data_IF_241163920281
#
_entry.id   IF_241163920281
#
_cell.length_a   1.000
_cell.length_b   1.000
_cell.length_c   1.000
_cell.angle_alpha   90.00
_cell.angle_beta   90.00
_cell.angle_gamma   90.00
#
_symmetry.space_group_name_H-M   'P 1'
#
loop_
_entity.id
_entity.type
_entity.pdbx_description
1 polymer ?
#
# COMPACT_ATOMS: atom_id res chain seq x y z
N UNK A 1 36.19 -37.28 7.78
CA UNK A 1 36.00 -35.99 6.94
C UNK A 1 34.98 -35.79 5.75
N UNK A 2 33.43 -36.14 6.07
CA UNK A 2 32.47 -35.95 5.62
C UNK A 2 31.08 -35.81 6.16
N UNK A 3 31.04 -35.73 7.50
CA UNK A 3 29.98 -34.53 8.58
C UNK A 3 30.27 -33.38 8.60
N UNK A 4 31.31 -33.02 8.41
CA UNK A 4 31.37 -31.29 8.41
C UNK A 4 30.56 -30.60 7.53
N UNK A 5 30.71 -31.34 6.56
CA UNK A 5 30.00 -30.64 5.01
C UNK A 5 28.85 -30.23 4.69
N UNK A 6 28.31 -31.20 5.85
CA UNK A 6 26.15 -31.30 5.96
C UNK A 6 25.80 -30.46 6.78
N UNK A 7 26.72 -29.82 7.88
CA UNK A 7 26.61 -28.91 8.57
C UNK A 7 26.27 -27.42 8.43
N UNK A 8 27.39 -27.42 7.11
CA UNK A 8 27.48 -26.24 6.27
C UNK A 8 26.47 -25.38 5.20
N UNK A 9 25.56 -26.79 5.02
CA UNK A 9 24.71 -26.45 4.07
C UNK A 9 23.16 -26.07 4.43
N UNK A 10 23.00 -26.79 5.97
CA UNK A 10 21.92 -26.43 6.60
C UNK A 10 21.73 -24.65 7.65
N UNK A 11 23.06 -24.02 7.63
CA UNK A 11 23.37 -22.85 7.88
C UNK A 11 23.05 -21.87 7.14
N UNK A 12 23.21 -22.26 5.87
CA UNK A 12 22.52 -20.94 4.62
C UNK A 12 21.19 -21.23 3.77
N UNK A 13 20.43 -21.35 4.87
CA UNK A 13 18.70 -21.82 4.58
C UNK A 13 17.79 -20.89 5.61
N UNK A 14 18.92 -20.03 5.93
CA UNK A 14 17.94 -19.35 7.13
C UNK A 14 18.34 -17.22 6.69
N UNK A 15 18.55 -17.46 5.62
CA UNK A 15 19.16 -15.88 5.35
C UNK A 15 17.75 -14.98 4.23
N UNK A 16 16.75 -15.99 3.62
CA UNK A 16 16.18 -15.23 2.57
C UNK A 16 14.53 -15.51 2.74
N UNK A 17 14.11 -14.72 4.28
CA UNK A 17 12.59 -14.48 4.19
C UNK A 17 12.11 -13.36 5.11
N UNK A 18 13.08 -12.36 4.78
CA UNK A 18 12.80 -10.83 5.58
C UNK A 18 12.27 -10.20 4.42
N UNK A 19 10.80 -9.88 4.14
CA UNK A 19 10.43 -9.07 2.99
C UNK A 19 10.87 -7.65 3.69
N UNK A 20 11.06 -6.85 3.06
CA UNK A 20 11.81 -5.77 3.32
C UNK A 20 10.61 -4.88 3.94
N UNK A 21 11.12 -4.21 5.32
CA UNK A 21 9.98 -3.42 5.96
C UNK A 21 9.61 -2.03 5.06
N UNK A 22 8.38 -1.72 5.14
CA UNK A 22 7.88 -0.62 4.46
C UNK A 22 8.56 0.27 5.36
N UNK A 23 9.28 1.18 4.98
CA UNK A 23 9.80 2.72 5.70
C UNK A 23 9.13 3.97 5.52
N UNK A 24 9.28 4.80 6.12
CA UNK A 24 8.47 5.98 6.45
C UNK A 24 8.93 7.07 5.48
N UNK A 25 9.98 6.71 5.28
CA UNK A 25 11.06 7.33 4.11
C UNK A 25 10.86 7.48 2.89
N UNK A 26 10.64 5.69 2.48
CA UNK A 26 9.85 5.31 1.50
C UNK A 26 9.11 5.94 0.45
N UNK A 27 8.36 5.44 1.65
CA UNK A 27 6.27 6.13 1.35
C UNK A 27 6.10 7.58 1.57
N UNK A 28 6.69 8.47 2.21
CA UNK A 28 6.66 9.74 1.93
C UNK A 28 6.42 10.30 0.36
N UNK A 29 5.12 10.70 0.77
CA UNK A 29 5.09 11.86 -0.88
C UNK A 29 3.89 11.20 -1.38
N UNK A 30 3.28 11.98 -2.69
CA UNK A 30 2.38 11.50 -3.04
C UNK A 30 2.59 10.59 -4.42
N UNK A 31 1.64 9.89 -4.39
CA UNK A 31 1.27 8.39 -5.30
C UNK A 31 -0.12 8.45 -5.88
N UNK A 32 0.07 9.11 -7.29
CA UNK A 32 -1.03 8.64 -8.38
C UNK A 32 -1.23 7.59 -8.54
N UNK A 33 -3.07 7.44 -8.45
CA UNK A 33 -3.41 6.07 -8.62
C UNK A 33 -3.51 6.15 -9.97
N UNK A 34 -3.03 4.88 -10.53
CA UNK A 34 -2.95 4.36 -11.98
C UNK A 34 -3.59 3.17 -12.50
N UNK A 35 -4.01 2.62 -11.32
CA UNK A 35 -5.33 1.04 -11.61
C UNK A 35 -5.63 1.08 -10.20
N UNK A 36 -7.25 0.73 -10.23
CA UNK A 36 -7.62 0.43 -9.08
C UNK A 36 -8.66 -0.96 -9.73
N UNK A 37 -8.22 -1.54 -8.58
CA UNK A 37 -9.29 -3.01 -9.17
C UNK A 37 -10.24 -3.83 -7.81
N UNK A 38 -11.06 -3.96 -8.30
CA UNK A 38 -11.98 -4.34 -7.49
C UNK A 38 -11.79 -6.65 -7.26
N UNK A 39 -10.70 -6.78 -6.19
CA UNK A 39 -10.97 -8.58 -7.49
C UNK A 39 -11.82 -9.55 -6.60
N UNK A 40 -12.38 -9.04 -5.66
CA UNK A 40 -13.08 -9.93 -4.88
C UNK A 40 -15.02 -9.32 -5.36
N UNK A 41 -15.38 -8.20 -6.18
CA UNK A 41 -16.34 -7.92 -6.74
C UNK A 41 -16.68 -9.43 -7.16
N UNK A 42 -18.38 -9.00 -7.58
CA UNK A 42 -18.74 -10.42 -8.38
C UNK A 42 -19.51 -9.83 -9.32
N UNK A 43 -18.96 -10.46 -10.93
CA UNK A 43 -17.68 -10.36 -11.20
C UNK A 43 -16.20 -9.17 -10.78
N UNK A 44 -15.45 -10.05 -10.63
CA UNK A 44 -13.92 -8.95 -10.47
C UNK A 44 -14.02 -8.14 -11.40
N UNK A 45 -13.55 -6.19 -11.10
CA UNK A 45 -13.55 -5.51 -12.15
C UNK A 45 -12.65 -4.53 -11.97
N UNK A 46 -12.38 -3.60 -12.53
CA UNK A 46 -11.60 -2.82 -13.01
C UNK A 46 -11.77 -1.80 -13.50
N UNK A 47 -11.65 -0.58 -12.63
CA UNK A 47 -11.83 1.09 -12.83
C UNK A 47 -11.09 1.51 -14.56
N UNK A 48 -11.93 1.68 -15.22
CA UNK A 48 -11.85 2.26 -16.84
C UNK A 48 -10.13 3.32 -16.67
N UNK A 49 -9.68 3.27 -17.39
CA UNK A 49 -8.43 4.72 -17.03
C UNK A 49 -9.02 6.02 -17.46
N UNK A 50 -9.90 6.36 -18.60
CA UNK A 50 -10.66 7.26 -18.75
C UNK A 50 -11.33 8.08 -17.72
N UNK A 51 -11.65 6.74 -16.53
CA UNK A 51 -12.36 7.17 -15.72
C UNK A 51 -11.51 7.55 -14.57
N UNK A 52 -10.29 7.19 -14.54
CA UNK A 52 -9.09 7.37 -13.67
C UNK A 52 -8.75 8.45 -13.93
N UNK A 53 -8.30 8.92 -15.08
CA UNK A 53 -7.97 10.24 -15.73
C UNK A 53 -8.94 11.35 -15.46
N UNK A 54 -10.29 10.98 -15.38
CA UNK A 54 -11.03 12.73 -15.33
C UNK A 54 -11.09 12.97 -13.33
N UNK A 55 -10.82 12.05 -12.79
CA UNK A 55 -10.59 12.17 -11.23
C UNK A 55 -9.24 12.19 -10.86
N UNK A 56 -8.31 11.84 -11.52
CA UNK A 56 -6.87 12.33 -11.21
C UNK A 56 -6.89 11.46 -9.80
N UNK A 57 -6.96 10.30 -9.24
CA UNK A 57 -6.85 10.02 -7.62
C UNK A 57 -5.48 9.92 -7.05
N UNK A 58 -4.97 10.26 -6.02
CA UNK A 58 -3.98 9.80 -5.22
C UNK A 58 -4.16 9.86 -3.70
N UNK A 59 -3.15 8.62 -2.87
CA UNK A 59 -2.85 9.11 -1.62
C UNK A 59 -1.73 9.85 -1.68
N UNK A 60 -1.64 10.79 -0.07
CA UNK A 60 -0.52 10.97 -0.13
C UNK A 60 -0.15 10.59 1.56
N UNK A 61 0.99 10.08 1.45
CA UNK A 61 2.15 9.95 2.86
C UNK A 61 2.88 11.19 3.34
N UNK A 62 2.71 11.54 4.47
CA UNK A 62 3.35 12.24 5.37
C UNK A 62 4.74 11.84 6.30
N UNK A 63 5.81 12.90 6.64
CA UNK A 63 6.80 12.29 7.83
C UNK A 63 6.11 12.08 9.01
N UNK A 64 5.08 12.63 9.27
CA UNK A 64 4.27 12.47 10.71
C UNK A 64 3.34 11.47 10.83
N UNK A 65 3.10 10.49 9.70
CA UNK A 65 2.45 9.26 9.95
C UNK A 65 1.33 9.87 9.52
N UNK A 66 0.49 10.54 8.46
CA UNK A 66 -0.40 11.25 8.92
C UNK A 66 -0.69 10.74 6.95
N UNK A 67 -1.81 10.81 6.65
CA UNK A 67 -2.29 10.34 5.30
C UNK A 67 -3.39 10.98 4.96
N UNK A 68 -3.70 10.93 3.46
CA UNK A 68 -5.22 11.77 2.70
C UNK A 68 -5.44 11.07 1.31
N UNK A 69 -6.40 10.93 0.89
CA UNK A 69 -6.58 10.28 0.11
C UNK A 69 -7.45 11.52 -0.47
N UNK A 70 -7.12 11.73 -1.79
CA UNK A 70 -8.07 12.87 -2.94
C UNK A 70 -8.36 12.15 -3.93
N UNK A 71 -9.61 12.08 -4.07
CA UNK A 71 -10.43 11.93 -5.62
C UNK A 71 -11.31 12.65 -6.28
N UNK A 72 -11.26 13.15 -7.41
CA UNK A 72 -11.83 14.30 -8.29
C UNK A 72 -11.55 15.70 -7.50
N UNK A 73 -10.26 16.11 -7.06
CA UNK A 73 -9.65 17.56 -6.42
C UNK A 73 -10.73 17.52 -4.85
N UNK A 74 -11.25 16.37 -4.20
CA UNK A 74 -12.07 16.33 -2.97
C UNK A 74 -11.15 15.34 -1.76
N UNK A 75 -11.57 15.54 -0.93
CA UNK A 75 -10.77 14.96 -0.02
C UNK A 75 -11.71 14.23 0.51
N UNK A 76 -11.18 12.29 0.17
CA UNK A 76 -12.53 11.48 0.15
C UNK A 76 -11.96 10.73 1.54
N UNK A 77 -10.71 10.89 1.71
CA UNK A 77 -10.33 9.89 3.39
C UNK A 77 -9.01 10.55 3.80
N UNK A 78 -8.75 11.01 5.30
CA UNK A 78 -7.72 11.01 5.76
C UNK A 78 -7.79 10.73 7.27
N UNK A 79 -6.15 10.66 8.08
CA UNK A 79 -6.09 10.02 9.11
C UNK A 79 -4.75 9.50 9.77
N UNK A 80 -4.45 8.85 10.30
CA UNK A 80 -3.10 8.28 10.67
C UNK A 80 -2.83 6.90 10.09
N UNK A 81 -1.56 6.47 10.37
CA UNK A 81 -0.78 4.74 10.00
C UNK A 81 0.56 4.66 10.93
N UNK A 82 0.37 3.38 11.18
CA UNK A 82 1.49 2.68 11.60
C UNK A 82 2.03 1.36 10.16
N UNK A 83 3.54 1.50 10.62
CA UNK A 83 3.99 0.25 9.70
C UNK A 83 3.95 -1.28 10.59
N UNK A 84 3.67 -1.87 9.82
CA UNK A 84 3.55 -3.22 10.43
C UNK A 84 4.14 -4.37 9.68
N UNK A 85 5.66 -4.07 9.49
CA UNK A 85 6.13 -5.28 8.37
C UNK A 85 5.93 -4.54 6.85
N UNK A 86 5.21 -5.77 6.50
CA UNK A 86 4.74 -5.15 4.76
C UNK A 86 3.54 -4.26 4.96
N UNK A 87 2.81 -4.45 6.12
CA UNK A 87 1.26 -3.55 6.38
C UNK A 87 1.12 -2.41 6.94
N UNK A 88 0.33 -1.70 6.31
CA UNK A 88 0.01 -0.05 7.04
C UNK A 88 -0.86 -0.09 7.82
N UNK A 89 -1.13 -0.26 9.45
CA UNK A 89 -2.28 0.22 10.48
C UNK A 89 -2.64 1.37 10.16
N UNK A 90 -4.03 1.69 9.46
CA UNK A 90 -4.53 2.74 9.01
C UNK A 90 -5.85 3.42 10.04
N UNK A 91 -6.36 4.33 10.61
CA UNK A 91 -6.45 4.98 11.52
C UNK A 91 -6.97 6.30 10.20
N UNK A 92 -8.44 6.02 10.32
CA UNK A 92 -9.18 7.04 9.13
C UNK A 92 -10.20 8.28 10.80
N UNK A 93 -10.02 9.08 10.26
CA UNK A 93 -11.21 10.22 10.73
C UNK A 93 -12.48 10.23 9.76
N UNK A 94 -13.16 9.81 10.81
CA UNK A 94 -15.15 10.46 9.98
C UNK A 94 -15.48 11.70 10.46
N UNK A 95 -16.01 12.26 9.61
CA UNK A 95 -16.91 13.32 9.82
C UNK A 95 -17.39 13.47 10.50
N UNK A 96 -18.07 12.79 11.40
CA UNK A 96 -18.51 12.86 12.72
C UNK A 96 -17.89 12.79 14.23
N UNK A 97 -16.54 12.76 13.72
CA UNK A 97 -15.65 12.40 14.60
C UNK A 97 -15.07 11.23 15.14
N UNK A 98 -15.94 10.18 14.97
CA UNK A 98 -15.75 8.57 14.62
C UNK A 98 -14.19 8.50 13.99
N UNK A 99 -13.63 7.20 14.48
CA UNK A 99 -12.88 6.55 13.47
C UNK A 99 -12.77 5.33 13.00
N UNK A 100 -12.48 4.78 11.93
CA UNK A 100 -12.43 3.29 11.46
C UNK A 100 -11.29 3.03 11.07
N UNK A 101 -10.74 1.77 11.85
CA UNK A 101 -9.49 0.89 11.69
C UNK A 101 -9.49 0.20 10.45
N UNK A 102 -8.49 0.07 9.20
CA UNK A 102 -8.31 -1.08 8.25
C UNK A 102 -6.51 -1.17 8.12
N UNK A 103 -6.58 -2.47 7.19
CA UNK A 103 -5.05 -2.66 6.89
C UNK A 103 -5.15 -2.17 5.51
N UNK A 104 -3.89 -1.51 5.13
CA UNK A 104 -3.67 -1.70 3.53
C UNK A 104 -2.01 -3.11 3.58
N UNK A 105 -2.29 -4.00 3.17
CA UNK A 105 -1.30 -4.70 2.71
C UNK A 105 -0.53 -4.40 1.83
N UNK A 106 0.93 -4.02 1.57
CA UNK A 106 1.24 -3.48 0.91
C UNK A 106 2.41 -4.52 0.04
N UNK A 107 1.99 -5.15 -1.35
CA UNK A 107 2.84 -6.31 -1.61
C UNK A 107 3.74 -5.47 -2.47
N UNK A 108 4.05 -4.83 -3.06
CA UNK A 108 5.07 -4.05 -3.41
C UNK A 108 5.70 -2.22 -3.01
N UNK A 109 6.59 -1.67 -2.94
CA UNK A 109 7.02 -0.62 -2.97
C UNK A 109 8.58 -0.71 -3.85
N UNK A 110 8.48 0.29 -4.03
CA UNK A 110 9.87 1.11 -4.74
C UNK A 110 10.35 2.02 -4.84
N UNK A 111 10.81 3.10 -5.82
CA UNK A 111 11.19 4.25 -5.42
C UNK A 111 9.85 5.17 -6.28
N UNK A 112 9.32 4.66 -6.99
CA UNK A 112 8.65 5.00 -8.10
C UNK A 112 7.33 4.35 -8.23
N UNK A 113 6.62 3.48 -7.52
CA UNK A 113 5.60 2.27 -7.77
C UNK A 113 5.43 2.16 -6.25
N UNK A 114 4.17 1.77 -6.04
CA UNK A 114 3.14 0.95 -4.93
C UNK A 114 2.05 0.71 -5.18
N UNK A 115 2.28 -0.80 -4.66
CA UNK A 115 0.97 -1.74 -5.02
C UNK A 115 0.12 -1.88 -3.21
N UNK A 116 -1.25 -1.54 -3.10
CA UNK A 116 -1.57 -1.98 -2.20
C UNK A 116 -3.07 -1.99 -1.99
N UNK A 117 -3.14 -3.08 -0.92
CA UNK A 117 -4.96 -3.89 -0.98
C UNK A 117 -5.21 -3.66 0.25
N UNK A 118 -6.77 -3.43 0.27
CA UNK A 118 -7.61 -3.66 1.01
C UNK A 118 -8.19 -4.98 1.17
N UNK A 119 -8.21 -5.92 2.33
CA UNK A 119 -8.85 -7.00 2.00
C UNK A 119 -10.44 -6.92 2.49
N UNK A 120 -11.43 -7.56 1.71
CA UNK A 120 -12.69 -7.51 2.18
C UNK A 120 -13.65 -7.92 1.04
N UNK A 121 -14.92 -7.82 1.00
CA UNK A 121 -16.21 -8.21 -0.22
C UNK A 121 -15.69 -6.71 -0.56
N UNK A 122 -15.54 -5.84 -0.31
CA UNK A 122 -15.43 -4.10 -0.92
C UNK A 122 -13.96 -3.76 -0.56
N UNK A 123 -13.03 -5.07 -0.65
CA UNK A 123 -11.34 -4.76 -0.96
C UNK A 123 -10.84 -4.29 -2.23
N UNK A 124 -9.86 -3.24 -2.12
CA UNK A 124 -9.89 -2.70 -3.46
C UNK A 124 -8.23 -3.01 -3.61
N UNK A 125 -7.82 -3.36 -4.79
CA UNK A 125 -6.02 -3.37 -4.83
C UNK A 125 -5.94 -1.92 -5.99
N UNK A 126 -4.91 -1.53 -5.68
CA UNK A 126 -4.54 -0.46 -6.15
C UNK A 126 -2.73 -0.23 -6.58
N UNK A 127 -2.70 0.10 -7.65
CA UNK A 127 -1.12 0.69 -8.17
C UNK A 127 -1.15 1.91 -8.36
N UNK A 128 -0.20 2.69 -7.65
CA UNK A 128 0.15 4.12 -7.64
C UNK A 128 1.71 4.34 -8.18
N UNK A 129 1.75 5.41 -8.94
CA UNK A 129 3.05 5.89 -8.90
C UNK A 129 3.48 7.31 -8.73
N UNK A 130 4.88 7.69 -8.17
CA UNK A 130 5.05 8.79 -7.36
C UNK A 130 4.35 10.17 -8.56
N UNK A 131 4.21 10.96 -8.17
CA UNK A 131 3.44 11.83 -8.64
C UNK A 131 5.01 12.88 -8.97
N UNK A 132 6.08 12.98 -8.36
CA UNK A 132 7.01 13.90 -9.09
C UNK A 132 7.66 13.18 -10.29
N UNK A 133 7.01 12.41 -10.54
CA UNK A 133 7.54 11.86 -12.00
C UNK A 133 6.32 12.09 -13.07
N UNK A 134 5.45 13.13 -13.01
CA UNK A 134 4.33 13.24 -14.08
C UNK A 134 4.37 14.86 -13.76
#
# INVERSE_FOLDING_TARGET
>A
MKHSFLLLAVALLFITACKPSVSTSALTGKWKYVKVEHPNASPPDTMRKAELDEVVPYIQFTPEMKFLIVWGGKFLSHGTFTLDGGNMNMVEKLPDGKTRNFVFTVSELTEDKIIFETIGVDGSKVTALRASKF
#
